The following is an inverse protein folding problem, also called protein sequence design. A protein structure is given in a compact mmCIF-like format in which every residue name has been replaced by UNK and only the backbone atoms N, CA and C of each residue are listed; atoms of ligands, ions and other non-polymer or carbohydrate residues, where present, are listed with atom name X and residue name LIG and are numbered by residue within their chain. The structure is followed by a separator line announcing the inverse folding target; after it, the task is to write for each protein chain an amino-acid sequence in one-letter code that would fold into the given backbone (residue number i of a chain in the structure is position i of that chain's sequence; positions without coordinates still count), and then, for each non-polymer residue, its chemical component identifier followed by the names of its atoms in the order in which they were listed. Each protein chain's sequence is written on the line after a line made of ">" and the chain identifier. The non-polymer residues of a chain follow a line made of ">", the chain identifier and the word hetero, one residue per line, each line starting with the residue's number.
data_IF_138092367990
#
_entry.id   IF_138092367990
#
_cell.length_a   1.000
_cell.length_b   1.000
_cell.length_c   1.000
_cell.angle_alpha   90.00
_cell.angle_beta   90.00
_cell.angle_gamma   90.00
#
_symmetry.space_group_name_H-M   'P 1'
#
loop_
_entity.id
_entity.type
_entity.pdbx_description
1 polymer ?
#
# COMPACT_ATOMS: atom_id res chain seq x y z
N UNK A 1 11.03 -0.55 -16.26
CA UNK A 1 10.23 -2.00 -15.29
C UNK A 1 11.06 -3.24 -14.48
N UNK A 2 11.37 -3.15 -13.15
CA UNK A 2 12.47 -3.88 -12.22
C UNK A 2 12.58 -5.05 -12.88
N UNK A 3 13.94 -5.31 -13.11
CA UNK A 3 13.93 -7.18 -13.34
C UNK A 3 13.02 -7.93 -12.37
N UNK A 4 12.81 -7.44 -11.16
CA UNK A 4 12.41 -8.53 -10.08
C UNK A 4 10.17 -8.19 -10.48
N UNK A 5 9.99 -7.31 -10.94
CA UNK A 5 8.44 -7.19 -11.52
C UNK A 5 8.57 -8.30 -12.95
N UNK A 6 9.51 -8.19 -13.93
CA UNK A 6 9.56 -9.09 -14.76
C UNK A 6 9.39 -10.44 -14.75
N UNK A 7 10.09 -11.05 -13.68
CA UNK A 7 9.86 -12.50 -13.01
C UNK A 7 9.18 -12.82 -12.68
N UNK A 8 7.96 -11.56 -12.00
CA UNK A 8 6.97 -12.25 -11.13
C UNK A 8 5.71 -12.19 -12.21
N UNK A 9 5.55 -11.72 -13.41
CA UNK A 9 4.76 -11.48 -14.66
C UNK A 9 4.66 -12.86 -15.27
N UNK A 10 6.01 -13.17 -15.36
CA UNK A 10 6.32 -14.21 -16.51
C UNK A 10 5.53 -15.74 -15.94
N UNK A 11 5.42 -16.09 -15.00
CA UNK A 11 4.53 -17.34 -14.41
C UNK A 11 3.02 -16.99 -13.78
N UNK A 12 2.54 -16.05 -13.99
CA UNK A 12 0.99 -15.54 -13.60
C UNK A 12 0.33 -16.96 -14.39
N UNK A 13 -0.34 -17.24 -13.85
CA UNK A 13 -1.47 -18.31 -14.21
C UNK A 13 -2.78 -17.63 -13.92
N UNK A 14 -4.19 -17.23 -14.89
CA UNK A 14 -5.02 -16.29 -14.99
C UNK A 14 -6.13 -17.75 -15.13
N UNK A 15 -7.28 -17.15 -13.91
CA UNK A 15 -7.75 -18.19 -14.06
C UNK A 15 -9.40 -17.54 -13.57
N UNK A 16 -10.26 -18.11 -14.76
CA UNK A 16 -11.50 -17.86 -14.99
C UNK A 16 -12.39 -18.30 -13.95
N UNK A 17 -13.32 -17.25 -13.09
CA UNK A 17 -14.42 -17.91 -12.16
C UNK A 17 -15.13 -17.50 -12.05
N UNK A 18 -16.37 -18.31 -12.36
CA UNK A 18 -18.04 -17.67 -12.10
C UNK A 18 -17.90 -16.45 -10.87
N UNK A 19 -18.36 -15.90 -10.26
CA UNK A 19 -19.04 -14.60 -9.24
C UNK A 19 -19.23 -15.86 -7.86
N UNK A 20 -19.86 -16.60 -8.18
CA UNK A 20 -20.24 -17.84 -7.19
C UNK A 20 -19.34 -18.62 -6.68
N UNK A 21 -18.11 -19.10 -7.84
CA UNK A 21 -16.76 -19.91 -7.43
C UNK A 21 -15.88 -19.06 -6.79
N UNK A 22 -15.76 -17.77 -7.11
CA UNK A 22 -14.66 -16.88 -6.85
C UNK A 22 -15.52 -16.35 -5.19
N UNK A 23 -16.31 -16.48 -4.73
CA UNK A 23 -16.76 -16.56 -3.22
C UNK A 23 -16.83 -17.25 -2.49
N UNK A 24 -17.06 -18.42 -2.68
CA UNK A 24 -16.56 -19.98 -2.14
C UNK A 24 -15.29 -20.17 -2.16
N UNK A 25 -14.11 -19.67 -2.82
CA UNK A 25 -12.94 -19.91 -3.08
C UNK A 25 -12.46 -18.68 -1.69
N UNK A 26 -13.08 -17.70 -1.94
CA UNK A 26 -12.63 -16.44 -0.75
C UNK A 26 -13.52 -16.54 0.54
N UNK A 27 -14.07 -17.55 0.74
CA UNK A 27 -14.68 -18.22 2.18
C UNK A 27 -14.31 -19.29 2.96
N UNK A 28 -13.81 -19.98 1.91
CA UNK A 28 -12.47 -21.35 2.24
C UNK A 28 -11.40 -20.85 2.23
N UNK A 29 -10.80 -19.71 1.51
CA UNK A 29 -8.84 -19.21 1.88
C UNK A 29 -9.27 -18.36 3.34
N UNK A 30 -10.37 -17.69 3.24
CA UNK A 30 -10.47 -16.91 4.67
C UNK A 30 -10.73 -18.34 6.19
N UNK A 31 -11.21 -18.99 5.54
CA UNK A 31 -11.35 -20.01 7.02
C UNK A 31 -10.23 -20.69 7.15
N UNK A 32 -9.11 -20.68 6.27
CA UNK A 32 -8.06 -21.72 6.16
C UNK A 32 -6.71 -20.32 6.83
N UNK A 33 -6.93 -19.39 7.00
CA UNK A 33 -6.61 -18.22 7.29
C UNK A 33 -5.49 -17.66 6.38
N UNK A 34 -5.34 -18.06 4.93
CA UNK A 34 -4.98 -17.50 3.88
C UNK A 34 -5.22 -16.71 2.53
N UNK A 35 -4.29 -16.25 1.97
CA UNK A 35 -4.97 -15.81 0.68
C UNK A 35 -5.66 -16.48 -0.20
N UNK A 36 -6.50 -15.88 -0.81
CA UNK A 36 -7.24 -16.52 -2.46
C UNK A 36 -6.10 -17.38 -2.99
N UNK A 37 -5.01 -16.65 -3.51
CA UNK A 37 -3.87 -17.25 -4.50
C UNK A 37 -3.22 -18.32 -3.49
N UNK A 38 -2.72 -17.89 -2.21
CA UNK A 38 -2.37 -19.35 -1.89
C UNK A 38 -3.27 -20.58 -1.29
N UNK A 39 -4.45 -20.17 -1.14
CA UNK A 39 -5.46 -21.09 -0.84
C UNK A 39 -5.69 -22.14 -2.10
N UNK A 40 -5.66 -21.20 -3.37
CA UNK A 40 -5.65 -22.29 -4.34
C UNK A 40 -4.44 -23.17 -5.08
N UNK A 41 -2.95 -22.55 -4.99
CA UNK A 41 -1.93 -22.91 -5.31
C UNK A 41 -1.67 -24.25 -4.30
N UNK A 42 -1.89 -24.23 -2.73
CA UNK A 42 -1.98 -25.60 -2.08
C UNK A 42 -2.61 -26.73 -2.43
N UNK A 43 -4.20 -26.34 -2.84
CA UNK A 43 -4.77 -27.09 -3.42
C UNK A 43 -4.57 -27.59 -4.81
N UNK A 44 -3.73 -27.01 -5.33
CA UNK A 44 -3.28 -27.40 -6.99
C UNK A 44 -2.45 -28.65 -6.76
N UNK A 45 -1.36 -28.15 -5.81
CA UNK A 45 -0.02 -28.53 -5.16
C UNK A 45 -0.52 -29.70 -4.52
N UNK A 46 -1.35 -29.95 -4.02
CA UNK A 46 -2.11 -30.99 -3.09
C UNK A 46 -2.47 -32.26 -4.27
N UNK A 47 -3.83 -31.95 -4.97
CA UNK A 47 -3.99 -32.81 -6.41
C UNK A 47 -2.63 -33.35 -7.40
N UNK A 48 -1.72 -32.50 -7.23
CA UNK A 48 -0.33 -32.75 -7.74
C UNK A 48 0.49 -33.84 -6.89
N UNK A 49 -0.07 -34.30 -5.99
CA UNK A 49 1.12 -34.38 -4.57
C UNK A 49 2.53 -33.80 -4.43
N UNK A 50 2.43 -32.85 -4.44
CA UNK A 50 3.05 -32.04 -4.50
C UNK A 50 3.47 -31.07 -3.30
N UNK A 51 4.58 -30.82 -2.56
CA UNK A 51 4.61 -30.04 -1.10
C UNK A 51 5.09 -27.77 -1.49
N UNK A 52 3.91 -27.67 -1.04
CA UNK A 52 4.07 -25.93 -1.20
C UNK A 52 5.17 -25.46 -0.48
N UNK A 53 6.38 -25.93 -1.41
CA UNK A 53 7.69 -24.91 -1.19
C UNK A 53 7.63 -23.25 -1.16
N UNK A 54 6.60 -22.76 -1.40
CA UNK A 54 6.33 -21.11 -1.41
C UNK A 54 6.79 -20.45 0.45
N UNK A 55 7.80 -19.97 0.58
CA UNK A 55 7.70 -19.73 1.68
C UNK A 55 6.36 -19.21 2.21
N UNK A 56 5.72 -19.33 3.01
CA UNK A 56 4.53 -18.67 3.83
C UNK A 56 5.17 -16.65 3.89
N UNK A 57 4.37 -16.56 2.97
CA UNK A 57 4.23 -14.64 3.13
C UNK A 57 4.04 -14.70 4.83
N UNK A 58 5.29 -14.07 5.35
CA UNK A 58 4.86 -13.70 6.91
C UNK A 58 3.76 -12.85 6.53
N UNK A 59 2.46 -12.85 7.00
CA UNK A 59 1.42 -12.52 6.86
C UNK A 59 1.57 -11.20 8.00
N UNK A 60 1.39 -9.58 7.07
CA UNK A 60 1.79 -8.62 8.11
C UNK A 60 0.84 -8.97 9.35
N UNK A 61 1.34 -8.56 10.27
CA UNK A 61 0.48 -8.71 11.62
C UNK A 61 -0.33 -7.39 11.37
N UNK A 62 -1.90 -7.85 11.42
CA UNK A 62 -2.55 -7.06 11.52
C UNK A 62 -2.69 -6.07 12.41
N UNK A 63 -2.64 -4.72 11.91
CA UNK A 63 -1.94 -3.91 12.84
C UNK A 63 -3.73 -3.35 13.60
N UNK A 64 -3.53 -3.23 15.04
CA UNK A 64 -4.72 -2.67 15.51
C UNK A 64 -5.21 -1.61 14.57
N UNK A 65 -6.64 -1.92 14.55
CA UNK A 65 -8.03 -0.33 14.04
C UNK A 65 -7.02 0.76 14.36
N UNK A 66 -6.71 0.88 15.99
CA UNK A 66 -6.24 2.69 16.09
C UNK A 66 -5.37 2.83 15.68
N UNK A 67 -4.56 1.87 15.31
CA UNK A 67 -2.81 2.16 15.05
C UNK A 67 -2.98 2.88 13.51
N UNK A 68 -3.96 1.83 12.70
CA UNK A 68 -3.87 2.56 11.25
C UNK A 68 -4.60 4.04 11.28
N UNK A 69 -5.43 4.42 12.53
CA UNK A 69 -6.48 5.54 12.10
C UNK A 69 -5.83 6.30 12.87
N UNK A 70 -4.93 6.32 13.77
CA UNK A 70 -3.64 7.74 14.61
C UNK A 70 -2.92 7.96 13.10
N UNK A 71 -2.42 6.69 12.44
CA UNK A 71 -1.35 7.27 11.20
C UNK A 71 -2.14 7.85 9.87
N UNK A 72 -3.30 7.72 10.01
CA UNK A 72 -4.24 7.80 8.47
C UNK A 72 -4.61 9.52 9.29
N UNK A 73 -4.96 9.64 10.66
CA UNK A 73 -5.10 11.49 11.14
C UNK A 73 -4.01 12.02 10.98
N UNK A 74 -2.53 11.29 11.09
CA UNK A 74 -1.15 12.15 11.26
C UNK A 74 -1.24 12.18 9.31
N UNK A 75 -1.41 11.38 8.67
CA UNK A 75 -1.36 11.88 7.10
C UNK A 75 -2.51 12.75 6.71
N UNK A 76 -3.54 12.91 7.48
CA UNK A 76 -4.26 13.74 6.44
C UNK A 76 -3.81 15.25 7.49
N UNK A 77 -3.27 15.02 8.97
CA UNK A 77 -2.82 16.61 9.09
C UNK A 77 -1.19 17.26 8.38
N UNK A 78 -0.24 16.16 7.64
CA UNK A 78 0.35 16.30 7.08
C UNK A 78 -0.34 17.03 5.64
N UNK A 79 -0.99 16.73 5.20
CA UNK A 79 -1.77 16.96 3.91
C UNK A 79 -2.30 18.21 3.65
N UNK A 80 -3.03 18.75 5.58
CA UNK A 80 -3.88 20.33 5.75
C UNK A 80 -2.29 21.05 6.03
N UNK A 81 -1.10 20.58 6.33
CA UNK A 81 0.04 21.71 6.47
C UNK A 81 0.63 21.79 5.16
N UNK A 82 0.43 21.04 4.26
CA UNK A 82 1.33 21.24 2.80
C UNK A 82 0.35 21.76 1.79
N UNK A 83 -1.31 21.89 1.88
CA UNK A 83 -2.14 23.02 1.17
C UNK A 83 -2.10 24.36 1.81
N UNK A 84 -1.88 24.44 3.32
CA UNK A 84 -1.40 25.97 3.88
C UNK A 84 0.01 26.50 3.56
N UNK A 85 0.68 25.97 3.01
CA UNK A 85 1.92 25.87 2.83
C UNK A 85 2.13 26.44 1.37
N UNK A 86 1.66 25.97 0.71
CA UNK A 86 1.31 26.00 -0.66
C UNK A 86 0.63 27.31 -0.41
N UNK A 87 -0.45 27.80 0.04
CA UNK A 87 -0.85 29.27 -0.07
C UNK A 87 -0.15 30.44 0.72
N UNK A 88 0.72 29.92 1.60
CA UNK A 88 1.84 30.84 2.01
C UNK A 88 2.70 31.14 1.26
N UNK A 89 3.29 30.34 0.58
CA UNK A 89 4.46 30.15 -0.79
C UNK A 89 3.80 31.09 -1.99
N UNK A 90 2.70 30.88 -1.91
CA UNK A 90 1.94 31.93 -3.09
C UNK A 90 2.20 33.53 -2.77
N UNK A 91 1.76 33.55 -1.39
CA UNK A 91 1.34 35.09 -0.62
C UNK A 91 2.16 35.61 -1.11
N UNK A 92 3.50 35.04 -0.46
CA UNK A 92 5.38 35.32 -0.21
C UNK A 92 5.43 35.58 -1.42
N UNK A 93 4.97 34.89 -2.76
CA UNK A 93 5.64 35.32 -3.81
C UNK A 93 5.10 36.34 -4.56
N UNK A 94 3.69 36.41 -3.97
CA UNK A 94 2.90 38.10 -4.30
C UNK A 94 3.12 39.17 -3.05
N UNK A 95 3.77 38.89 -2.49
CA UNK A 95 4.31 39.90 -2.09
C UNK A 95 5.62 40.02 -2.10
N UNK A 96 6.56 39.78 -2.81
CA UNK A 96 7.96 39.70 -3.12
C UNK A 96 8.76 39.32 -2.29
N UNK A 97 8.20 38.85 -1.11
CA UNK A 97 8.86 38.29 0.02
C UNK A 97 9.93 36.72 -0.67
N UNK A 98 10.85 36.95 -1.90
CA UNK A 98 11.18 36.24 -2.26
C UNK A 98 12.41 35.18 -1.33
N UNK A 99 13.05 34.93 -0.41
CA UNK A 99 13.85 34.41 0.75
C UNK A 99 13.01 33.51 1.25
N UNK A 100 11.62 34.17 1.87
CA UNK A 100 10.71 33.47 2.59
C UNK A 100 10.09 32.30 1.80
N UNK A 101 9.67 32.20 0.42
CA UNK A 101 8.90 32.60 -0.55
C UNK A 101 10.25 30.90 -0.75
N UNK A 102 11.48 31.08 -1.07
CA UNK A 102 12.23 30.05 -1.10
C UNK A 102 12.35 28.86 -0.06
N UNK A 103 11.80 29.55 1.12
CA UNK A 103 11.82 29.02 2.68
C UNK A 103 10.49 27.67 2.52
N UNK A 104 9.77 28.57 2.49
CA UNK A 104 8.27 27.97 2.20
C UNK A 104 8.06 26.55 1.18
N UNK A 105 8.90 26.70 -0.57
CA UNK A 105 8.68 25.62 -0.74
C UNK A 105 9.82 24.39 -0.85
N UNK A 106 11.13 24.75 0.25
CA UNK A 106 11.92 24.10 0.68
C UNK A 106 11.00 22.80 1.59
N UNK A 107 10.25 23.98 2.85
CA UNK A 107 9.09 22.86 3.91
C UNK A 107 7.90 22.02 2.75
N UNK A 108 7.37 22.83 1.91
CA UNK A 108 6.63 22.11 1.14
C UNK A 108 7.35 20.59 0.50
N UNK A 109 8.46 20.86 0.12
CA UNK A 109 9.00 19.56 -0.73
C UNK A 109 9.09 18.77 0.40
N UNK A 110 9.82 19.11 1.58
CA UNK A 110 9.90 18.06 2.74
C UNK A 110 8.56 16.99 3.12
N UNK A 111 7.42 18.34 3.39
CA UNK A 111 6.12 17.26 3.63
C UNK A 111 5.24 16.98 2.43
N UNK A 112 6.05 16.93 1.40
CA UNK A 112 5.48 15.86 0.10
C UNK A 112 6.22 14.95 0.21
N UNK A 113 7.74 14.50 0.44
CA UNK A 113 8.19 13.70 0.61
C UNK A 113 7.70 12.25 1.85
N UNK A 114 7.60 13.39 2.99
CA UNK A 114 6.74 12.61 4.58
C UNK A 114 5.49 12.15 4.27
N UNK A 115 4.80 13.14 3.27
CA UNK A 115 3.36 12.67 2.60
C UNK A 115 3.68 10.77 1.80
N UNK A 116 4.48 10.82 1.07
CA UNK A 116 4.89 10.21 0.33
C UNK A 116 4.87 8.37 1.31
N UNK A 117 5.88 9.13 2.41
CA UNK A 117 6.57 7.96 3.23
C UNK A 117 5.49 7.50 4.16
N UNK A 118 4.72 8.28 4.57
CA UNK A 118 3.04 7.97 5.23
C UNK A 118 2.41 7.10 4.31
N UNK A 119 2.07 7.35 3.45
CA UNK A 119 1.17 6.51 2.36
C UNK A 119 1.68 5.18 2.27
N UNK A 120 3.21 5.07 1.85
CA UNK A 120 4.28 3.61 1.99
C UNK A 120 3.62 2.67 2.83
N UNK A 121 3.88 3.69 4.26
CA UNK A 121 3.39 2.94 5.78
C UNK A 121 1.98 2.08 5.96
N UNK A 122 0.90 3.35 5.31
CA UNK A 122 -0.26 2.80 5.51
C UNK A 122 -0.03 1.46 4.69
N UNK A 123 0.22 1.67 3.41
CA UNK A 123 -0.25 0.30 2.30
C UNK A 123 0.00 -0.70 3.39
N UNK A 124 1.51 -0.32 3.90
CA UNK A 124 1.98 -1.80 4.76
C UNK A 124 1.44 -2.09 6.08
N UNK A 125 0.32 -1.68 6.22
CA UNK A 125 0.04 -2.06 7.64
C UNK A 125 -1.65 -2.48 6.93
N UNK A 126 -2.23 -2.39 6.20
CA UNK A 126 -2.93 -2.93 5.59
C UNK A 126 -2.72 -4.35 4.88
#
# INVERSE_FOLDING_TARGET
>A
MSTSQHRRLSHQINVGLTQAEAEHVDAAARAAGVSRAAFARRHVLAALGQVDATAARRGGTSLPPKDVTAVATLAGSVGRCAGATVQLAKALREAGHGSFHALAERVLADLRRQSADLAVIIERMK
#
